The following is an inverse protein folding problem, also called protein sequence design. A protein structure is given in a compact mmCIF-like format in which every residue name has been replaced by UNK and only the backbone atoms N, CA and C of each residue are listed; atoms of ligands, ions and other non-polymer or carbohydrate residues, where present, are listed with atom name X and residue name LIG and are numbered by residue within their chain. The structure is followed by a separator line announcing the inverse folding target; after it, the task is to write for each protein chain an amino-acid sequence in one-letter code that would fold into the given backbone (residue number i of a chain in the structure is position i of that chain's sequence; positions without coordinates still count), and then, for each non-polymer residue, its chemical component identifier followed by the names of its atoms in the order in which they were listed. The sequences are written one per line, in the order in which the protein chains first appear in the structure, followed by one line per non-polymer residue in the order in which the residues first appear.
data_IF_244798124792
#
_entry.id   IF_244798124792
#
_cell.length_a   1.000
_cell.length_b   1.000
_cell.length_c   1.000
_cell.angle_alpha   90.00
_cell.angle_beta   90.00
_cell.angle_gamma   90.00
#
_symmetry.space_group_name_H-M   'P 1'
#
loop_
_entity.id
_entity.type
_entity.pdbx_description
1 polymer ?
#
# COMPACT_ATOMS: atom_id res chain seq x y z
N UNK A 1 -1.21 -21.89 -2.14
CA UNK A 1 -0.71 -22.30 -0.90
C UNK A 1 0.79 -22.18 -0.75
N UNK A 2 0.80 -20.80 0.35
CA UNK A 2 2.56 -20.32 0.35
C UNK A 2 2.96 -21.45 1.57
N UNK A 3 3.41 -22.41 2.09
CA UNK A 3 3.72 -23.37 3.15
C UNK A 3 4.56 -23.91 2.93
N UNK A 4 5.00 -24.39 3.94
CA UNK A 4 6.06 -25.81 4.09
C UNK A 4 5.06 -26.90 2.99
N UNK A 5 6.38 -28.52 2.76
CA UNK A 5 5.53 -29.28 2.31
C UNK A 5 4.90 -29.80 3.68
N UNK A 6 3.87 -30.52 3.28
CA UNK A 6 3.01 -30.82 4.89
C UNK A 6 3.60 -32.25 5.62
N UNK A 7 4.73 -33.02 5.31
CA UNK A 7 5.41 -33.39 5.88
C UNK A 7 6.73 -32.45 6.57
N UNK A 8 6.95 -31.46 6.01
CA UNK A 8 7.79 -30.68 6.39
C UNK A 8 6.91 -29.78 8.02
N UNK A 9 6.20 -29.59 7.54
CA UNK A 9 4.87 -28.88 7.95
C UNK A 9 4.25 -29.76 9.50
N UNK A 10 4.11 -30.57 9.18
CA UNK A 10 4.38 -31.96 10.60
C UNK A 10 5.44 -32.00 11.37
N UNK A 11 6.78 -31.96 10.71
CA UNK A 11 7.78 -32.20 11.37
C UNK A 11 8.01 -30.86 12.04
N UNK A 12 7.69 -29.69 11.93
CA UNK A 12 7.81 -28.34 12.64
C UNK A 12 6.87 -28.56 13.67
N UNK A 13 5.91 -29.06 13.41
CA UNK A 13 4.71 -28.79 14.38
C UNK A 13 5.03 -29.60 15.56
N UNK A 14 5.96 -31.21 15.09
CA UNK A 14 6.13 -32.69 16.09
C UNK A 14 7.54 -31.62 16.90
N UNK A 15 8.52 -30.93 16.30
CA UNK A 15 9.51 -30.66 16.98
C UNK A 15 9.04 -29.14 17.79
N UNK A 16 8.04 -27.86 17.31
CA UNK A 16 8.32 -27.36 18.35
C UNK A 16 7.54 -27.75 19.66
N UNK A 17 6.41 -28.70 19.45
CA UNK A 17 5.71 -29.37 20.72
C UNK A 17 6.42 -29.81 21.64
N UNK A 18 7.87 -29.90 21.49
CA UNK A 18 9.02 -30.59 22.88
C UNK A 18 9.49 -29.53 22.84
N UNK A 19 9.07 -28.22 22.48
CA UNK A 19 10.37 -26.79 22.67
C UNK A 19 9.86 -26.23 24.17
N UNK A 20 10.54 -25.67 24.99
CA UNK A 20 9.85 -25.02 26.12
C UNK A 20 9.42 -23.77 26.11
N UNK A 21 9.60 -23.41 25.03
CA UNK A 21 9.08 -22.00 24.55
C UNK A 21 7.40 -22.09 24.63
N UNK A 22 6.55 -23.41 23.73
CA UNK A 22 5.32 -23.41 23.67
C UNK A 22 4.57 -24.43 24.99
N UNK A 23 4.81 -24.25 26.08
CA UNK A 23 4.64 -24.86 27.21
C UNK A 23 3.71 -23.76 27.87
N UNK A 24 3.26 -22.33 27.60
CA UNK A 24 3.03 -21.48 27.49
C UNK A 24 2.69 -20.16 27.10
N UNK A 25 1.80 -19.73 26.88
CA UNK A 25 1.77 -17.94 25.40
C UNK A 25 2.92 -16.96 25.99
N UNK A 26 2.71 -17.18 27.26
CA UNK A 26 3.57 -15.66 28.14
C UNK A 26 5.14 -15.95 27.19
N UNK A 27 5.81 -17.25 27.91
CA UNK A 27 6.80 -17.40 27.69
C UNK A 27 7.26 -17.65 26.03
N UNK A 28 6.09 -17.97 24.86
CA UNK A 28 6.53 -17.63 23.28
C UNK A 28 6.34 -16.56 23.25
N UNK A 29 5.75 -15.76 23.59
CA UNK A 29 5.51 -13.91 23.83
C UNK A 29 6.75 -13.26 24.05
N UNK A 30 7.01 -13.47 25.19
CA UNK A 30 8.56 -12.79 25.96
C UNK A 30 9.88 -13.05 25.20
N UNK A 31 9.77 -14.21 24.66
CA UNK A 31 10.88 -14.53 23.32
C UNK A 31 10.60 -13.95 22.26
N UNK A 32 9.51 -14.02 21.57
CA UNK A 32 9.33 -13.32 20.42
C UNK A 32 9.55 -11.83 20.49
N UNK A 33 9.26 -10.99 21.59
CA UNK A 33 9.33 -9.42 22.10
C UNK A 33 10.82 -9.16 22.12
N UNK A 34 11.69 -9.92 23.06
CA UNK A 34 12.89 -9.86 23.00
C UNK A 34 13.65 -9.65 22.55
N UNK A 35 13.10 -10.21 21.04
CA UNK A 35 14.17 -10.55 20.07
C UNK A 35 13.67 -9.15 18.63
N UNK A 36 14.47 -7.94 18.65
CA UNK A 36 14.18 -7.33 17.34
C UNK A 36 13.60 -7.33 16.37
N UNK A 37 13.94 -8.43 15.77
CA UNK A 37 13.20 -9.20 14.23
C UNK A 37 12.17 -9.87 14.66
N UNK A 38 11.75 -10.74 15.41
CA UNK A 38 10.51 -11.29 16.07
C UNK A 38 9.40 -10.24 16.39
N UNK A 39 9.63 -9.16 17.22
CA UNK A 39 8.66 -8.16 17.46
C UNK A 39 7.46 -7.78 17.01
N UNK A 40 7.94 -7.87 15.17
CA UNK A 40 6.58 -8.25 14.45
C UNK A 40 5.79 -8.77 14.24
N UNK A 41 5.69 -10.41 15.06
CA UNK A 41 4.80 -11.18 15.40
C UNK A 41 4.37 -10.94 16.63
N UNK A 42 5.04 -10.34 17.94
CA UNK A 42 4.81 -10.79 19.12
C UNK A 42 3.35 -10.23 19.31
N UNK A 43 2.55 -9.09 18.97
CA UNK A 43 1.02 -9.04 18.90
C UNK A 43 0.43 -9.05 17.71
N UNK A 44 0.31 -10.84 17.14
CA UNK A 44 -0.02 -11.58 16.35
C UNK A 44 -0.28 -12.56 17.15
N UNK A 45 0.51 -13.32 18.06
CA UNK A 45 0.81 -14.81 18.45
C UNK A 45 -1.04 -14.57 19.00
N UNK A 46 -1.13 -16.19 19.35
CA UNK A 46 -2.38 -16.09 19.41
C UNK A 46 -2.36 -17.00 20.95
N UNK A 47 -3.04 -16.79 21.88
CA UNK A 47 -3.19 -17.41 23.15
C UNK A 47 -3.99 -19.16 23.07
N UNK A 48 -3.68 -19.94 24.03
CA UNK A 48 -3.88 -21.27 24.00
C UNK A 48 -3.69 -21.61 25.42
N UNK A 49 -4.59 -22.54 25.93
CA UNK A 49 -4.18 -23.38 27.16
C UNK A 49 -3.52 -24.65 27.11
N UNK A 50 -3.28 -24.76 26.01
CA UNK A 50 -2.58 -26.00 25.47
C UNK A 50 -1.21 -26.00 24.59
N UNK A 51 0.03 -26.77 24.87
CA UNK A 51 1.05 -26.52 24.10
C UNK A 51 0.75 -26.74 22.45
N UNK A 52 0.00 -27.89 22.50
CA UNK A 52 -1.03 -28.24 21.27
C UNK A 52 -1.08 -27.27 20.13
N UNK A 53 -2.25 -26.90 21.00
CA UNK A 53 -2.71 -25.41 20.22
C UNK A 53 -2.36 -24.59 20.40
N UNK A 54 -1.41 -24.20 21.21
CA UNK A 54 -0.40 -23.17 21.11
C UNK A 54 0.76 -22.96 19.69
N UNK A 55 1.47 -24.36 19.93
CA UNK A 55 1.86 -24.61 18.50
C UNK A 55 1.07 -24.68 17.38
N UNK A 56 -0.03 -25.04 17.27
CA UNK A 56 -1.08 -25.09 15.91
C UNK A 56 -1.35 -23.47 15.27
N UNK A 57 -2.05 -23.09 16.62
CA UNK A 57 -2.53 -21.28 16.25
C UNK A 57 -1.21 -20.21 15.72
N UNK A 58 0.16 -20.87 16.20
CA UNK A 58 0.95 -19.75 15.96
C UNK A 58 2.28 -20.25 15.11
N UNK A 59 2.11 -21.68 15.03
CA UNK A 59 3.02 -22.28 13.82
C UNK A 59 2.49 -21.39 12.16
N UNK A 60 1.70 -20.73 11.89
CA UNK A 60 1.07 -20.91 10.44
C UNK A 60 1.31 -19.13 10.74
N UNK A 61 1.37 -18.56 12.11
CA UNK A 61 1.66 -17.00 11.91
C UNK A 61 3.09 -17.05 11.65
N UNK A 62 4.00 -17.62 12.26
CA UNK A 62 5.28 -17.70 12.08
C UNK A 62 5.51 -18.11 10.77
N UNK A 63 5.28 -19.34 9.83
CA UNK A 63 5.78 -19.65 8.75
C UNK A 63 5.31 -18.02 7.82
N UNK A 64 4.14 -17.93 7.91
CA UNK A 64 3.61 -16.97 7.41
C UNK A 64 3.69 -15.54 6.86
N UNK A 65 4.54 -15.07 8.15
CA UNK A 65 4.80 -13.64 8.49
C UNK A 65 6.24 -13.43 7.57
N UNK A 66 6.41 -12.33 6.93
CA UNK A 66 7.40 -11.95 6.45
C UNK A 66 7.79 -10.45 7.24
N UNK A 67 9.21 -10.22 7.18
CA UNK A 67 9.47 -8.98 7.51
C UNK A 67 10.47 -8.08 6.36
N UNK A 68 9.84 -7.10 6.19
CA UNK A 68 10.76 -6.12 4.81
C UNK A 68 12.14 -6.46 5.02
N UNK A 69 13.10 -6.08 6.18
CA UNK A 69 14.32 -5.97 6.54
C UNK A 69 14.52 -7.96 6.60
N UNK A 70 14.06 -8.84 7.22
CA UNK A 70 14.54 -9.85 7.76
C UNK A 70 14.51 -10.56 7.16
N UNK A 71 13.07 -10.61 6.24
CA UNK A 71 12.55 -11.88 5.28
C UNK A 71 11.84 -12.79 5.99
N UNK A 72 11.88 -14.00 6.00
CA UNK A 72 11.14 -15.25 6.24
C UNK A 72 11.25 -15.12 8.36
N UNK A 73 9.92 -14.54 9.22
CA UNK A 73 10.17 -14.75 10.67
C UNK A 73 10.71 -15.90 10.96
N UNK A 74 10.04 -17.18 10.41
CA UNK A 74 10.07 -18.18 10.73
C UNK A 74 11.65 -18.99 10.69
N UNK A 75 12.19 -18.42 9.36
CA UNK A 75 13.76 -19.04 9.83
C UNK A 75 14.51 -18.10 10.62
N UNK A 76 14.09 -17.39 11.21
CA UNK A 76 14.87 -16.58 12.57
C UNK A 76 14.65 -17.02 13.32
N UNK A 77 13.20 -16.97 13.80
CA UNK A 77 12.45 -17.49 15.02
C UNK A 77 13.34 -19.05 15.18
N UNK A 78 13.44 -20.30 14.19
CA UNK A 78 14.24 -21.44 14.35
C UNK A 78 15.85 -21.30 14.64
N UNK A 79 16.34 -20.02 13.73
CA UNK A 79 17.71 -19.54 14.53
C UNK A 79 17.59 -19.21 15.68
N UNK A 80 16.95 -18.58 16.20
CA UNK A 80 16.89 -18.46 17.63
C UNK A 80 16.66 -19.05 18.87
N UNK A 81 15.86 -19.80 18.45
CA UNK A 81 15.06 -20.57 19.08
C UNK A 81 16.01 -22.42 19.44
N UNK A 82 16.75 -22.20 18.41
CA UNK A 82 18.10 -23.10 18.46
C UNK A 82 19.36 -22.64 19.37
N UNK A 83 19.05 -21.62 18.94
CA UNK A 83 20.36 -20.99 20.46
C UNK A 83 19.90 -20.71 21.44
N UNK A 84 19.02 -21.41 22.00
CA UNK A 84 18.51 -21.42 23.26
C UNK A 84 18.91 -22.96 24.16
N UNK A 85 19.24 -23.53 23.26
CA UNK A 85 19.76 -25.16 23.23
C UNK A 85 21.28 -24.88 22.98
N UNK A 86 21.96 -26.06 24.05
CA UNK A 86 23.55 -26.03 23.95
C UNK A 86 23.75 -27.19 22.55
N UNK A 87 24.49 -27.04 21.65
CA UNK A 87 25.10 -27.75 20.13
C UNK A 87 25.23 -29.11 21.12
N UNK A 88 25.76 -29.63 22.40
CA UNK A 88 25.58 -31.26 22.61
C UNK A 88 24.19 -31.41 23.25
N UNK A 89 23.30 -30.71 23.18
CA UNK A 89 21.79 -31.11 23.31
C UNK A 89 21.38 -31.88 21.59
N UNK A 90 20.11 -33.44 21.99
CA UNK A 90 19.78 -33.55 21.06
C UNK A 90 18.83 -32.44 20.10
N UNK A 91 18.07 -32.18 21.25
CA UNK A 91 17.23 -30.91 21.01
C UNK A 91 17.90 -29.50 19.97
N UNK A 92 18.95 -29.20 20.08
CA UNK A 92 19.99 -28.42 18.73
C UNK A 92 19.95 -28.86 17.72
N UNK A 93 20.19 -30.58 17.87
CA UNK A 93 20.59 -30.95 16.49
C UNK A 93 19.09 -31.17 16.13
N UNK A 94 17.78 -31.32 16.58
CA UNK A 94 16.32 -31.51 16.03
C UNK A 94 16.32 -29.95 15.45
N UNK A 95 16.34 -28.97 16.14
CA UNK A 95 15.92 -27.64 15.78
C UNK A 95 16.94 -26.99 14.60
N UNK A 96 18.31 -27.87 14.49
CA UNK A 96 19.31 -27.46 13.37
C UNK A 96 18.66 -27.89 12.36
N UNK A 97 18.77 -28.89 12.27
CA UNK A 97 18.08 -30.39 11.24
C UNK A 97 16.71 -29.53 10.23
N UNK A 98 15.96 -29.23 11.39
CA UNK A 98 14.51 -28.20 11.05
C UNK A 98 15.08 -27.35 10.48
N UNK A 99 15.76 -26.40 11.22
CA UNK A 99 16.08 -24.55 10.29
C UNK A 99 16.64 -24.76 9.09
N UNK A 100 17.69 -26.12 8.74
CA UNK A 100 18.36 -26.25 7.24
C UNK A 100 17.33 -26.99 6.51
N UNK A 101 16.67 -27.75 6.78
CA UNK A 101 15.31 -27.67 5.74
C UNK A 101 14.29 -26.95 5.28
N UNK A 102 13.94 -26.50 6.38
CA UNK A 102 12.91 -25.11 6.10
C UNK A 102 13.75 -23.80 5.49
N UNK A 103 15.24 -23.23 5.49
CA UNK A 103 15.77 -22.81 5.43
C UNK A 103 15.85 -23.51 3.45
N UNK A 104 16.36 -24.16 3.62
CA UNK A 104 16.74 -24.92 2.34
C UNK A 104 14.93 -24.74 1.46
N UNK A 105 14.12 -25.47 1.75
CA UNK A 105 12.64 -25.03 1.68
C UNK A 105 11.94 -24.17 1.03
N UNK A 106 12.51 -23.04 1.53
CA UNK A 106 12.12 -21.67 1.88
C UNK A 106 13.15 -20.39 1.30
N UNK A 107 14.46 -20.49 1.06
CA UNK A 107 15.40 -20.37 0.39
C UNK A 107 15.80 -20.97 -1.32
N UNK A 108 15.36 -21.91 -1.45
CA UNK A 108 15.93 -22.73 -2.44
C UNK A 108 15.47 -22.39 -3.56
N UNK A 109 15.76 -21.75 -4.72
CA UNK A 109 15.58 -21.25 -6.05
C UNK A 109 15.14 -22.35 -7.45
N UNK A 110 15.74 -23.84 -6.39
CA UNK A 110 15.22 -25.07 -7.56
C UNK A 110 15.02 -26.15 -7.39
N UNK A 111 13.21 -26.06 -7.09
CA UNK A 111 12.19 -27.65 -7.31
C UNK A 111 11.19 -27.47 -7.83
N UNK A 112 10.63 -27.85 -8.43
CA UNK A 112 9.89 -27.45 -9.29
C UNK A 112 8.72 -26.88 -9.41
N UNK A 113 9.03 -25.91 -10.34
CA UNK A 113 7.51 -24.84 -10.87
C UNK A 113 6.91 -25.50 -11.72
N UNK A 114 5.41 -25.53 -10.89
CA UNK A 114 4.14 -26.16 -11.36
C UNK A 114 3.99 -25.15 -12.13
N UNK A 115 4.64 -24.46 -13.85
CA UNK A 115 3.59 -24.13 -14.56
C UNK A 115 3.43 -22.53 -14.13
N UNK A 116 3.70 -21.93 -13.51
CA UNK A 116 2.94 -20.59 -12.58
C UNK A 116 3.63 -19.57 -12.41
N UNK A 117 5.50 -19.47 -12.85
CA UNK A 117 6.09 -18.37 -12.29
C UNK A 117 6.78 -17.45 -13.07
N UNK A 118 6.74 -17.91 -14.74
CA UNK A 118 6.09 -16.80 -15.52
C UNK A 118 5.21 -16.19 -15.46
N UNK A 119 3.66 -16.83 -14.60
CA UNK A 119 2.62 -16.03 -14.75
C UNK A 119 1.94 -16.09 -13.20
N UNK A 120 2.99 -15.96 -12.60
CA UNK A 120 2.87 -15.92 -11.13
C UNK A 120 2.54 -14.53 -10.38
N UNK A 121 3.96 -14.14 -11.00
CA UNK A 121 4.34 -12.41 -10.69
C UNK A 121 3.25 -11.92 -11.95
N UNK A 122 2.97 -12.34 -12.80
CA UNK A 122 2.12 -11.94 -13.96
C UNK A 122 0.48 -11.91 -12.88
N UNK A 123 -0.05 -13.16 -12.78
CA UNK A 123 -1.40 -13.14 -11.91
C UNK A 123 -1.63 -12.20 -10.67
N UNK A 124 -0.55 -12.00 -10.06
CA UNK A 124 -0.71 -11.03 -8.75
C UNK A 124 -1.19 -9.51 -9.11
N UNK A 125 0.36 -9.49 -10.16
CA UNK A 125 0.10 -7.74 -10.64
C UNK A 125 -1.43 -7.80 -11.69
N UNK A 126 -1.79 -8.69 -12.67
CA UNK A 126 -2.68 -8.88 -13.46
C UNK A 126 -3.87 -8.59 -12.28
N UNK A 127 -4.09 -9.74 -11.14
CA UNK A 127 -5.09 -9.41 -10.05
C UNK A 127 -5.24 -7.68 -9.24
N UNK A 128 -4.21 -7.66 -9.21
CA UNK A 128 -3.94 -6.10 -8.71
C UNK A 128 -4.58 -5.37 -9.47
N UNK A 129 -4.30 -4.85 -11.03
CA UNK A 129 -4.83 -4.49 -11.83
C UNK A 129 -6.08 -4.79 -12.23
N UNK A 130 -6.70 -5.63 -12.58
CA UNK A 130 -7.87 -6.10 -12.48
C UNK A 130 -8.81 -5.59 -10.81
N UNK A 131 -8.39 -5.15 -9.98
CA UNK A 131 -8.86 -4.88 -8.76
C UNK A 131 -9.21 -3.45 -8.44
N UNK A 132 -8.02 -2.94 -9.10
CA UNK A 132 -7.84 -1.56 -9.63
C UNK A 132 -8.53 -1.09 -10.16
N UNK A 133 -8.72 -2.06 -11.03
CA UNK A 133 -10.16 -1.18 -12.63
C UNK A 133 -11.11 -1.75 -11.99
N UNK A 134 -11.71 -2.10 -11.25
CA UNK A 134 -13.19 -2.12 -11.12
C UNK A 134 -14.15 -0.77 -11.52
N UNK A 135 -13.79 0.49 -10.77
CA UNK A 135 -14.35 1.26 -11.18
C UNK A 135 -14.06 2.42 -10.57
N UNK A 136 -13.29 3.44 -11.18
CA UNK A 136 -13.21 5.18 -10.64
C UNK A 136 -13.16 5.95 -12.16
N UNK A 137 -14.13 5.76 -12.93
CA UNK A 137 -13.75 5.97 -14.64
C UNK A 137 -14.08 7.79 -14.38
N UNK A 138 -14.89 8.05 -13.78
CA UNK A 138 -15.44 9.34 -13.72
C UNK A 138 -14.37 10.43 -13.10
N UNK A 139 -13.66 9.94 -11.96
CA UNK A 139 -12.93 10.43 -11.99
C UNK A 139 -11.56 10.95 -12.29
N UNK A 140 -11.25 9.39 -13.03
CA UNK A 140 -9.96 9.03 -14.42
C UNK A 140 -10.76 10.08 -15.19
N UNK A 141 -11.82 10.42 -16.14
CA UNK A 141 -12.02 10.93 -17.12
C UNK A 141 -12.03 12.97 -16.44
N UNK A 142 -12.73 13.31 -15.35
CA UNK A 142 -12.01 14.11 -14.56
C UNK A 142 -10.64 14.57 -14.61
N UNK A 143 -9.44 13.60 -14.26
CA UNK A 143 -8.19 14.14 -14.15
C UNK A 143 -7.87 14.35 -15.88
N UNK A 144 -8.22 13.19 -16.27
CA UNK A 144 -7.91 13.58 -18.06
C UNK A 144 -8.29 14.76 -18.57
N UNK A 145 -9.40 15.29 -18.52
CA UNK A 145 -10.18 16.63 -18.94
C UNK A 145 -9.21 17.82 -18.64
N UNK A 146 -9.28 17.54 -17.14
CA UNK A 146 -8.16 18.65 -16.65
C UNK A 146 -7.36 19.28 -17.15
N UNK A 147 -6.38 18.16 -17.08
CA UNK A 147 -4.91 18.66 -17.89
C UNK A 147 -4.77 18.48 -18.98
N UNK A 148 -5.78 17.84 -20.07
CA UNK A 148 -5.70 18.46 -21.53
C UNK A 148 -6.22 19.58 -22.24
N UNK A 149 -7.74 20.00 -21.34
CA UNK A 149 -8.36 20.90 -22.17
C UNK A 149 -8.60 22.28 -21.16
N UNK A 150 -7.67 22.19 -20.15
CA UNK A 150 -7.40 23.88 -19.45
C UNK A 150 -6.83 24.33 -20.26
N UNK A 151 -7.16 26.12 -20.64
CA UNK A 151 -6.19 26.82 -21.57
C UNK A 151 -5.15 27.22 -21.09
N UNK A 152 -5.02 27.86 -19.36
CA UNK A 152 -4.55 28.94 -19.59
C UNK A 152 -3.25 27.84 -18.42
N UNK A 153 -2.68 27.01 -18.52
CA UNK A 153 -1.98 26.23 -17.16
C UNK A 153 -2.28 24.67 -17.78
N UNK A 154 -1.89 24.93 -19.21
CA UNK A 154 -1.75 23.38 -19.92
C UNK A 154 -0.37 22.27 -19.55
N UNK A 155 -1.57 21.22 -18.73
CA UNK A 155 -0.29 20.01 -18.16
C UNK A 155 0.07 20.42 -16.59
N UNK A 156 -0.62 21.44 -16.45
CA UNK A 156 -0.64 21.89 -14.62
C UNK A 156 -1.88 21.62 -14.33
N UNK A 157 -1.85 20.98 -12.95
CA UNK A 157 -3.32 20.32 -12.51
C UNK A 157 -2.95 20.31 -10.53
N UNK A 158 -3.91 20.87 -9.94
CA UNK A 158 -4.24 20.10 -8.45
C UNK A 158 -5.64 19.46 -8.35
N UNK A 159 -5.39 18.32 -7.70
CA UNK A 159 -6.48 17.20 -7.24
C UNK A 159 -6.65 17.45 -6.12
N UNK A 160 -7.74 17.22 -5.31
CA UNK A 160 -8.39 16.31 -4.22
C UNK A 160 -8.93 15.20 -4.46
N UNK A 161 -8.27 14.25 -4.08
CA UNK A 161 -9.06 13.29 -4.21
C UNK A 161 -9.85 12.68 -2.70
N UNK A 162 -11.13 13.22 -3.05
CA UNK A 162 -12.59 12.56 -1.16
C UNK A 162 -12.59 11.44 -1.85
N UNK A 163 -13.31 11.15 -0.63
CA UNK A 163 -14.25 9.55 -0.50
C UNK A 163 -14.87 9.90 0.64
N UNK A 164 -16.02 9.46 0.34
CA UNK A 164 -17.65 9.26 1.20
C UNK A 164 -17.20 9.29 2.76
N UNK A 165 -16.21 8.02 3.33
CA UNK A 165 -15.73 7.55 4.19
C UNK A 165 -14.07 7.26 4.50
N UNK A 166 -13.36 7.06 5.39
CA UNK A 166 -12.56 5.87 5.38
C UNK A 166 -12.70 4.88 4.24
N UNK A 167 -12.06 4.54 3.51
CA UNK A 167 -12.10 2.99 3.46
C UNK A 167 -12.63 3.25 1.97
N UNK A 168 -13.22 4.10 1.25
CA UNK A 168 -13.61 4.37 -0.13
C UNK A 168 -12.44 4.42 -1.20
N UNK A 169 -11.25 4.12 -1.05
CA UNK A 169 -10.85 3.53 -2.28
C UNK A 169 -10.10 4.95 -2.78
N UNK A 170 -9.86 5.95 -1.76
CA UNK A 170 -9.08 6.93 -2.63
C UNK A 170 -7.25 6.69 -2.65
N UNK A 171 -6.56 6.17 -2.29
CA UNK A 171 -5.22 5.34 -2.79
C UNK A 171 -5.55 4.44 -3.56
N UNK A 172 -6.43 3.90 -3.76
CA UNK A 172 -6.92 2.84 -5.09
C UNK A 172 -7.02 3.82 -6.27
N UNK A 173 -7.85 4.86 -6.45
CA UNK A 173 -7.57 5.79 -7.65
C UNK A 173 -6.67 6.37 -7.55
N UNK A 174 -5.84 7.10 -6.46
CA UNK A 174 -4.44 7.78 -6.99
C UNK A 174 -3.63 6.58 -7.63
N UNK A 175 -3.55 5.53 -7.02
CA UNK A 175 -2.73 4.75 -7.80
C UNK A 175 -2.77 4.25 -9.06
N UNK A 176 -4.17 4.37 -9.31
CA UNK A 176 -5.22 3.70 -10.79
C UNK A 176 -4.60 4.63 -11.79
N UNK A 177 -4.71 6.37 -11.01
CA UNK A 177 -4.60 7.29 -11.86
C UNK A 177 -3.14 7.18 -12.23
N UNK A 178 -2.16 7.38 -11.71
CA UNK A 178 -0.69 7.10 -11.71
C UNK A 178 0.11 6.14 -12.32
N UNK A 179 -1.01 4.66 -12.88
CA UNK A 179 -0.57 3.76 -13.83
C UNK A 179 -1.49 3.70 -15.09
N UNK A 180 -2.25 4.47 -14.84
CA UNK A 180 -3.58 4.20 -16.32
C UNK A 180 -3.09 5.43 -16.46
N UNK A 181 -2.64 6.86 -16.89
CA UNK A 181 -3.05 8.24 -17.77
C UNK A 181 -1.26 7.98 -17.94
N UNK A 182 -1.07 7.56 -19.13
CA UNK A 182 0.28 7.92 -19.87
C UNK A 182 1.22 9.29 -19.40
N UNK A 183 0.17 10.39 -18.95
CA UNK A 183 0.74 11.32 -18.73
C UNK A 183 1.41 11.56 -17.74
N UNK A 184 0.95 10.92 -16.69
CA UNK A 184 1.65 10.42 -15.22
C UNK A 184 2.76 9.73 -14.93
N UNK A 185 3.12 8.67 -16.37
CA UNK A 185 4.09 7.74 -16.32
C UNK A 185 5.09 7.85 -16.30
N UNK A 186 5.91 7.74 -15.49
CA UNK A 186 7.32 7.78 -15.46
C UNK A 186 7.78 9.38 -15.28
N UNK A 187 7.01 10.13 -14.05
CA UNK A 187 7.15 11.21 -13.64
C UNK A 187 8.16 11.38 -12.01
N UNK A 188 8.40 12.09 -11.94
CA UNK A 188 9.30 11.92 -10.49
C UNK A 188 8.02 12.37 -9.70
N UNK A 189 7.94 11.32 -8.45
CA UNK A 189 7.12 11.76 -7.53
C UNK A 189 7.48 11.94 -6.02
N UNK A 190 6.57 13.27 -5.51
CA UNK A 190 7.61 13.50 -4.69
C UNK A 190 6.08 13.46 -2.98
N UNK A 191 6.26 12.56 -2.66
CA UNK A 191 5.11 12.25 -1.74
C UNK A 191 5.79 12.40 -0.44
N UNK A 192 4.92 13.32 0.52
CA UNK A 192 4.55 13.54 2.00
C UNK A 192 3.23 12.84 2.55
N UNK A 193 3.55 12.63 3.18
CA UNK A 193 2.87 12.63 4.77
C UNK A 193 2.44 14.17 5.80
N UNK A 194 1.33 14.70 5.49
CA UNK A 194 1.34 15.66 6.80
C UNK A 194 0.95 15.61 7.66
N UNK A 195 0.41 14.46 8.27
CA UNK A 195 -0.01 14.08 9.66
C UNK A 195 0.71 15.04 10.78
N UNK A 196 1.94 15.15 10.38
CA UNK A 196 2.78 15.59 11.73
C UNK A 196 3.83 17.53 10.80
N UNK A 197 3.29 17.48 10.14
CA UNK A 197 3.70 18.86 9.98
C UNK A 197 2.86 19.81 10.39
N UNK A 198 3.29 20.90 10.99
CA UNK A 198 2.60 22.52 11.65
C UNK A 198 2.63 23.62 10.77
N UNK A 199 3.84 23.44 9.68
CA UNK A 199 4.56 24.72 9.72
C UNK A 199 4.98 24.75 8.18
N UNK A 200 4.60 24.98 7.04
CA UNK A 200 4.83 25.35 5.90
C UNK A 200 6.53 25.65 6.02
N UNK A 201 7.30 25.96 6.62
CA UNK A 201 8.40 25.95 6.56
C UNK A 201 8.90 24.39 6.74
N UNK A 202 8.16 23.49 7.48
CA UNK A 202 8.70 22.08 7.58
C UNK A 202 8.74 21.64 6.25
N UNK A 203 7.78 21.60 5.34
CA UNK A 203 7.67 21.23 3.87
C UNK A 203 8.22 22.05 3.13
N UNK A 204 8.65 23.32 2.88
CA UNK A 204 9.84 23.65 2.21
C UNK A 204 11.33 22.91 2.62
N UNK A 205 11.22 23.08 3.38
CA UNK A 205 12.53 22.15 4.08
C UNK A 205 13.17 20.47 3.82
N UNK A 206 11.67 19.95 3.90
CA UNK A 206 11.86 18.52 3.14
C UNK A 206 11.69 18.45 1.84
N UNK A 207 11.21 19.54 0.84
CA UNK A 207 11.18 19.91 -0.03
C UNK A 207 12.61 19.73 -0.65
N UNK A 208 13.25 21.33 -0.21
CA UNK A 208 14.59 21.04 -0.44
C UNK A 208 15.66 20.01 -0.07
N UNK A 209 15.47 19.69 0.88
CA UNK A 209 16.26 18.01 0.55
C UNK A 209 16.43 17.40 -0.41
N UNK A 210 15.25 17.23 -1.15
CA UNK A 210 15.36 16.12 -2.59
C UNK A 210 16.54 16.66 -3.30
N UNK A 211 16.55 18.38 -3.09
CA UNK A 211 17.46 18.48 -4.61
C UNK A 211 18.60 19.37 -3.88
N UNK A 212 18.76 19.72 -2.78
CA UNK A 212 19.92 20.34 -2.14
C UNK A 212 21.08 19.67 -1.19
N UNK A 213 20.18 19.18 -0.75
CA UNK A 213 20.25 18.79 0.95
C UNK A 213 19.99 19.37 2.39
N UNK A 214 20.48 20.66 1.86
CA UNK A 214 20.37 21.56 3.42
C UNK A 214 20.29 23.23 2.44
N UNK A 215 19.92 24.00 3.50
CA UNK A 215 19.98 25.40 3.68
C UNK A 215 19.70 26.27 1.88
N UNK A 216 18.54 26.06 1.99
CA UNK A 216 17.72 26.99 0.43
C UNK A 216 16.71 27.48 0.69
N UNK A 217 16.93 28.51 0.24
CA UNK A 217 15.34 29.97 0.09
C UNK A 217 14.37 29.28 -0.38
N UNK A 218 13.32 29.60 -0.15
CA UNK A 218 11.61 29.18 -1.60
C UNK A 218 12.06 28.90 -3.03
N UNK A 219 12.98 30.16 -3.11
CA UNK A 219 13.12 30.73 -4.41
C UNK A 219 13.92 29.51 -4.88
N UNK A 220 14.47 29.56 -4.36
CA UNK A 220 16.16 28.25 -4.86
C UNK A 220 14.84 27.05 -5.33
N UNK A 221 14.55 26.59 -4.29
CA UNK A 221 13.41 25.53 -4.02
C UNK A 221 12.74 25.49 -5.08
N UNK A 222 12.01 26.51 -5.67
CA UNK A 222 10.70 26.77 -7.00
C UNK A 222 12.00 26.98 -8.05
N UNK A 223 12.97 27.36 -8.36
CA UNK A 223 13.95 27.29 -9.77
C UNK A 223 14.19 26.10 -9.96
N UNK A 224 14.86 25.02 -8.69
CA UNK A 224 14.94 23.62 -9.27
C UNK A 224 13.71 22.85 -9.39
N UNK A 225 12.78 23.13 -8.52
CA UNK A 225 11.66 22.34 -9.77
C UNK A 225 10.96 23.26 -10.59
N UNK A 226 10.86 24.18 -11.42
CA UNK A 226 11.32 24.79 -13.16
C UNK A 226 12.16 23.87 -13.31
N UNK A 227 13.09 23.47 -13.36
CA UNK A 227 14.26 23.29 -14.13
C UNK A 227 14.06 21.97 -14.08
N UNK A 228 13.50 20.87 -13.23
CA UNK A 228 13.02 19.61 -13.36
C UNK A 228 11.79 19.18 -14.76
N UNK A 229 11.17 20.55 -14.24
CA UNK A 229 10.18 20.96 -14.89
C UNK A 229 10.50 20.70 -16.85
N UNK A 230 11.93 20.92 -16.80
CA UNK A 230 12.53 20.86 -18.18
C UNK A 230 12.91 19.97 -18.93
N UNK A 231 12.83 18.74 -17.72
CA UNK A 231 13.38 17.67 -18.44
C UNK A 231 12.30 16.19 -18.09
N UNK A 232 11.44 16.22 -17.29
CA UNK A 232 10.55 15.40 -16.52
C UNK A 232 9.39 15.73 -15.68
N UNK A 233 8.25 15.33 -16.09
CA UNK A 233 6.90 15.21 -15.18
C UNK A 233 7.20 15.55 -13.65
N UNK A 234 6.31 16.12 -13.02
CA UNK A 234 7.10 16.70 -11.39
C UNK A 234 5.41 15.99 -11.02
N UNK A 235 5.06 15.16 -10.07
CA UNK A 235 3.94 14.52 -9.35
C UNK A 235 3.94 14.75 -7.49
N UNK A 236 3.56 15.91 -6.86
CA UNK A 236 3.54 15.95 -5.52
C UNK A 236 2.14 15.23 -5.38
N UNK A 237 2.25 14.48 -4.18
CA UNK A 237 1.54 13.43 -3.44
C UNK A 237 1.67 13.91 -1.70
N UNK A 238 0.49 14.51 -1.48
CA UNK A 238 0.20 14.84 -0.17
C UNK A 238 -0.94 13.94 0.46
N UNK A 239 -0.77 12.97 1.84
CA UNK A 239 -1.12 12.49 2.03
C UNK A 239 -1.76 12.88 3.67
N UNK A 240 -2.61 12.87 4.78
CA UNK A 240 -2.65 12.92 6.07
C UNK A 240 -3.28 13.95 6.33
N UNK A 241 -3.95 14.58 5.65
CA UNK A 241 -4.85 15.76 5.86
C UNK A 241 -5.62 16.26 6.79
N UNK A 242 -6.02 14.64 7.28
CA UNK A 242 -7.39 14.98 8.42
C UNK A 242 -6.93 16.22 9.38
N UNK A 243 -5.70 16.07 10.25
CA UNK A 243 -4.75 16.77 11.17
C UNK A 243 -4.66 18.07 10.75
N UNK A 244 -4.28 18.79 9.73
CA UNK A 244 -3.66 19.67 8.87
C UNK A 244 -5.06 20.68 8.12
N UNK A 245 -5.62 20.17 7.79
CA UNK A 245 -6.67 21.07 7.05
C UNK A 245 -7.24 22.47 7.51
N UNK A 246 -6.95 22.64 8.79
CA UNK A 246 -7.34 24.18 9.53
C UNK A 246 -6.13 24.49 9.59
N UNK A 247 -5.76 25.75 8.91
CA UNK A 247 -4.49 26.77 8.89
C UNK A 247 -3.29 25.68 7.93
N UNK A 248 -2.71 24.66 7.99
CA UNK A 248 -1.57 24.32 6.97
C UNK A 248 -2.13 23.85 5.57
N UNK A 249 -3.42 23.44 5.32
CA UNK A 249 -3.72 23.13 4.16
C UNK A 249 -3.42 24.11 3.31
N UNK A 250 -4.80 25.21 3.49
CA UNK A 250 -4.38 26.84 2.97
C UNK A 250 -3.41 27.31 3.13
N UNK A 251 -2.44 27.43 3.53
CA UNK A 251 -1.01 27.38 3.25
C UNK A 251 -0.30 26.73 2.41
N UNK A 252 -0.22 25.90 2.84
CA UNK A 252 0.23 24.45 1.37
C UNK A 252 -0.21 24.93 0.14
N UNK A 253 -1.84 25.52 -0.29
CA UNK A 253 -2.34 25.67 -1.23
C UNK A 253 -1.53 27.34 -1.83
N UNK A 254 -1.83 28.11 -0.77
CA UNK A 254 -1.19 29.49 -0.82
C UNK A 254 0.33 29.68 -1.11
N UNK A 255 0.98 29.10 -0.13
CA UNK A 255 2.44 29.65 -0.01
C UNK A 255 3.56 28.58 -0.41
N UNK A 256 3.13 27.68 -0.70
CA UNK A 256 3.59 26.45 -1.37
C UNK A 256 3.29 26.16 -3.21
N UNK A 257 1.81 25.90 -3.52
CA UNK A 257 1.35 25.55 -4.54
C UNK A 257 1.54 26.55 -5.44
N UNK A 258 1.05 27.67 -5.22
CA UNK A 258 0.72 29.10 -6.05
C UNK A 258 1.98 29.45 -6.75
N UNK A 259 2.61 29.67 -5.46
CA UNK A 259 4.00 30.53 -6.28
C UNK A 259 4.74 29.45 -7.42
N UNK A 260 4.35 28.34 -6.97
CA UNK A 260 5.01 27.10 -7.81
C UNK A 260 4.36 27.33 -9.70
N UNK A 261 2.91 27.28 -9.49
CA UNK A 261 1.96 27.25 -10.45
C UNK A 261 1.88 28.95 -11.55
N UNK A 262 2.55 30.21 -10.98
CA UNK A 262 2.45 31.56 -11.35
C UNK A 262 3.50 31.37 -11.75
N UNK A 263 4.56 30.53 -11.77
CA UNK A 263 5.98 30.63 -12.34
C UNK A 263 6.44 29.65 -13.32
N UNK A 264 5.58 28.30 -13.34
CA UNK A 264 5.11 27.13 -14.11
C UNK A 264 4.93 27.43 -15.68
N UNK A 265 6.19 27.69 -16.54
CA UNK A 265 5.92 28.01 -17.80
C UNK A 265 5.81 27.18 -19.18
N UNK A 266 6.11 26.04 -18.20
CA UNK A 266 6.68 24.41 -18.91
C UNK A 266 5.67 24.21 -20.19
N UNK A 267 5.53 23.41 -20.84
CA UNK A 267 4.87 23.18 -22.18
C UNK A 267 5.34 21.50 -22.53
N UNK A 268 5.82 20.67 -22.10
CA UNK A 268 6.08 19.32 -22.44
C UNK A 268 5.44 18.73 -21.29
N UNK A 269 5.92 18.94 -20.28
CA UNK A 269 5.81 17.98 -19.26
C UNK A 269 4.49 18.71 -18.11
N UNK A 270 4.83 17.59 -17.30
CA UNK A 270 3.54 17.77 -16.25
C UNK A 270 3.95 18.16 -15.25
N UNK A 271 3.20 18.80 -14.48
CA UNK A 271 3.17 19.43 -13.31
C UNK A 271 1.84 19.13 -11.98
N UNK A 272 1.53 18.13 -11.53
CA UNK A 272 0.67 18.04 -10.72
C UNK A 272 0.57 17.87 -9.32
N UNK A 273 -0.65 18.12 -8.31
CA UNK A 273 -0.49 17.56 -7.04
C UNK A 273 -1.57 16.63 -6.74
N UNK A 274 -1.73 15.64 -5.98
CA UNK A 274 -2.39 15.40 -5.64
C UNK A 274 -2.73 15.53 -4.16
N UNK A 275 -3.76 15.95 -3.39
CA UNK A 275 -3.88 15.80 -2.18
C UNK A 275 -5.00 14.62 -2.06
N UNK A 276 -4.54 13.73 -0.71
CA UNK A 276 -5.09 12.43 -0.68
C UNK A 276 -6.00 12.52 0.64
N UNK A 277 -7.23 12.83 0.98
CA UNK A 277 -8.10 13.27 1.94
C UNK A 277 -8.72 11.40 2.57
N UNK A 278 -7.69 10.84 2.84
CA UNK A 278 -7.76 9.55 3.57
C UNK A 278 -9.49 9.97 4.98
N UNK A 279 -9.46 10.63 5.14
CA UNK A 279 -10.56 10.68 5.68
C UNK A 279 -12.02 11.79 5.47
N UNK A 280 -12.33 11.65 4.33
CA UNK A 280 -13.20 12.46 3.78
C UNK A 280 -13.88 13.62 4.45
N UNK A 281 -13.05 14.47 4.88
CA UNK A 281 -13.58 15.88 5.90
C UNK A 281 -13.13 16.85 5.20
N UNK A 282 -12.33 17.09 4.20
CA UNK A 282 -11.33 18.12 3.35
C UNK A 282 -12.12 18.79 2.56
N UNK A 283 -13.39 18.30 1.86
CA UNK A 283 -14.21 19.19 1.09
C UNK A 283 -15.16 19.83 1.88
N UNK A 284 -15.33 19.23 3.02
CA UNK A 284 -16.48 19.15 4.51
C UNK A 284 -15.82 20.98 5.07
N UNK A 285 -14.37 21.36 5.02
CA UNK A 285 -13.65 21.94 6.04
C UNK A 285 -13.84 23.79 5.26
N UNK A 286 -14.28 23.91 4.14
CA UNK A 286 -14.35 25.23 3.93
C UNK A 286 -12.96 26.27 3.41
N UNK A 287 -11.92 24.93 3.46
CA UNK A 287 -10.82 25.11 2.04
C UNK A 287 -11.29 25.47 0.81
N UNK A 288 -10.25 26.25 0.41
CA UNK A 288 -11.00 26.51 -1.46
C UNK A 288 -10.12 26.10 -2.38
N UNK A 289 -11.41 25.27 -2.87
CA UNK A 289 -11.65 24.30 -3.86
C UNK A 289 -12.36 24.44 -5.30
N UNK A 290 -12.26 24.03 -5.84
CA UNK A 290 -13.11 24.39 -7.20
C UNK A 290 -13.65 22.57 -7.61
N UNK A 291 -14.74 22.71 -8.18
CA UNK A 291 -15.61 21.71 -8.38
C UNK A 291 -15.56 21.64 -10.34
N UNK A 292 -15.22 22.39 -11.15
CA UNK A 292 -14.76 22.56 -12.20
C UNK A 292 -13.64 22.94 -13.00
N UNK A 293 -13.05 22.53 -13.84
CA UNK A 293 -11.67 22.69 -14.24
C UNK A 293 -11.64 23.91 -15.11
N UNK A 294 -12.43 24.51 -15.43
CA UNK A 294 -12.94 25.14 -16.16
C UNK A 294 -13.29 26.88 -15.76
N UNK A 295 -12.83 26.76 -14.36
CA UNK A 295 -12.96 27.50 -13.07
C UNK A 295 -11.89 28.73 -13.34
N UNK A 296 -11.60 29.98 -13.23
CA UNK A 296 -10.78 30.33 -13.31
C UNK A 296 -9.93 30.42 -12.49
N UNK A 297 -9.98 29.83 -11.21
CA UNK A 297 -9.01 30.19 -10.31
C UNK A 297 -8.07 28.43 -9.85
N UNK A 298 -8.49 27.55 -10.98
CA UNK A 298 -7.85 26.20 -11.21
C UNK A 298 -6.60 26.48 -12.27
N UNK A 299 -5.18 25.97 -11.75
CA UNK A 299 -5.15 24.75 -10.96
C UNK A 299 -4.64 25.30 -9.41
N UNK A 300 -4.78 26.90 -9.78
CA UNK A 300 -4.15 27.55 -8.35
C UNK A 300 -5.23 26.52 -6.78
N UNK A 301 -6.33 26.89 -7.11
CA UNK A 301 -7.13 26.04 -6.22
C UNK A 301 -7.15 24.51 -6.73
N UNK A 302 -7.31 23.43 -5.84
CA UNK A 302 -7.03 22.36 -6.43
C UNK A 302 -9.19 21.92 -6.67
N UNK A 303 -9.01 21.05 -7.63
CA UNK A 303 -10.55 20.63 -8.33
C UNK A 303 -10.60 19.12 -7.38
N UNK A 304 -12.09 19.06 -6.23
CA UNK A 304 -12.22 18.02 -5.68
C UNK A 304 -12.76 17.48 -7.13
N UNK A 305 -12.48 16.15 -6.64
CA UNK A 305 -12.87 15.23 -7.74
C UNK A 305 -13.95 14.58 -7.37
N UNK A 306 -15.23 13.92 -8.28
CA UNK A 306 -16.26 13.49 -7.99
C UNK A 306 -16.11 12.34 -6.73
N UNK A 307 -17.21 12.17 -5.47
CA UNK A 307 -16.24 11.90 -4.10
C UNK A 307 -16.27 10.44 -4.62
N UNK A 308 -15.28 9.63 -4.11
CA UNK A 308 -15.82 8.07 -4.44
C UNK A 308 -16.37 7.31 -3.47
N UNK A 309 -17.15 6.18 -3.75
CA UNK A 309 -17.97 5.87 -3.52
C UNK A 309 -17.74 4.36 -3.22
N UNK A 310 -19.29 3.82 -2.86
CA UNK A 310 -18.92 2.07 -2.73
C UNK A 310 -19.76 1.84 -3.88
N UNK A 311 -18.86 0.29 -4.35
CA UNK A 311 -19.03 -0.03 -5.57
C UNK A 311 -20.33 -0.95 -5.65
N UNK A 312 -20.95 -0.49 -6.67
CA UNK A 312 -22.33 -1.04 -7.24
C UNK A 312 -22.00 -2.69 -7.72
N UNK A 313 -23.15 -3.21 -7.23
CA UNK A 313 -23.34 -4.87 -8.31
C UNK A 313 -22.75 -4.95 -8.87
N UNK A 314 -23.39 -3.70 -10.30
CA UNK A 314 -23.09 -3.40 -11.53
C UNK A 314 -22.16 -3.55 -12.09
N UNK A 315 -21.18 -2.80 -10.96
CA UNK A 315 -19.19 -2.39 -11.01
C UNK A 315 -19.23 -4.11 -10.87
N UNK A 316 -18.78 -4.37 -9.81
CA UNK A 316 -19.02 -5.76 -9.38
C UNK A 316 -19.15 -6.84 -10.57
N UNK A 317 -20.04 -7.29 -10.98
CA UNK A 317 -20.57 -7.61 -11.86
C UNK A 317 -20.02 -7.84 -13.28
N UNK A 318 -20.15 -6.43 -13.61
CA UNK A 318 -19.03 -6.26 -14.61
C UNK A 318 -17.53 -6.92 -14.78
N UNK A 319 -17.08 -6.62 -13.60
CA UNK A 319 -15.41 -6.69 -13.03
C UNK A 319 -15.24 -8.22 -12.89
N UNK A 320 -16.17 -8.64 -12.25
CA UNK A 320 -16.09 -10.46 -12.48
C UNK A 320 -16.54 -11.11 -13.54
N UNK A 321 -17.40 -10.92 -14.28
CA UNK A 321 -17.55 -11.28 -15.95
C UNK A 321 -16.46 -11.03 -16.49
N UNK A 322 -15.50 -10.34 -16.44
CA UNK A 322 -14.12 -9.69 -17.15
C UNK A 322 -12.68 -11.23 -16.48
N UNK A 323 -12.97 -10.97 -15.26
CA UNK A 323 -12.12 -11.84 -14.54
C UNK A 323 -11.95 -13.10 -14.83
N UNK A 324 -13.08 -13.71 -14.68
CA UNK A 324 -13.66 -14.78 -14.25
C UNK A 324 -13.18 -15.41 -16.22
N UNK A 325 -13.60 -14.69 -17.13
CA UNK A 325 -13.33 -15.00 -18.71
C UNK A 325 -11.38 -15.15 -18.92
N UNK A 326 -11.13 -14.62 -17.97
CA UNK A 326 -9.75 -14.53 -18.00
C UNK A 326 -9.28 -15.61 -16.88
N UNK A 327 -9.50 -16.33 -16.18
CA UNK A 327 -9.20 -17.22 -15.30
C UNK A 327 -8.47 -16.68 -14.21
N UNK A 328 -8.56 -15.72 -13.94
CA UNK A 328 -7.89 -14.90 -12.69
C UNK A 328 -8.77 -15.04 -11.46
N UNK A 329 -9.46 -15.39 -11.23
CA UNK A 329 -10.26 -15.51 -10.25
C UNK A 329 -11.74 -17.10 -10.15
N UNK A 330 -11.75 -17.64 -9.29
CA UNK A 330 -12.28 -18.84 -9.51
C UNK A 330 -14.30 -18.40 -10.51
N UNK A 331 -15.49 -19.22 -10.55
CA UNK A 331 -16.50 -18.62 -11.36
C UNK A 331 -17.13 -18.63 -9.95
N UNK A 332 -16.80 -18.70 -8.65
CA UNK A 332 -17.51 -19.45 -7.83
C UNK A 332 -17.61 -18.01 -7.08
N UNK A 333 -17.09 -17.14 -7.27
CA UNK A 333 -16.93 -15.67 -6.63
C UNK A 333 -18.26 -14.94 -6.77
N UNK A 334 -19.12 -14.61 -5.66
CA UNK A 334 -20.83 -14.80 -5.84
C UNK A 334 -20.58 -12.83 -5.44
N UNK A 335 -20.87 -11.88 -6.58
CA UNK A 335 -21.06 -10.64 -6.05
C UNK A 335 -22.02 -9.87 -5.08
N UNK A 336 -22.86 -11.22 -4.93
CA UNK A 336 -24.09 -10.56 -3.59
C UNK A 336 -23.38 -11.37 -2.36
N UNK A 337 -22.15 -11.99 -2.09
CA UNK A 337 -21.29 -12.42 -0.95
C UNK A 337 -20.17 -11.18 -1.07
N UNK A 338 -20.06 -11.46 -2.28
CA UNK A 338 -18.56 -9.62 -2.13
C UNK A 338 -19.35 -8.20 -1.22
N UNK A 339 -20.69 -8.06 -2.08
CA UNK A 339 -21.18 -7.06 -1.35
C UNK A 339 -21.89 -7.11 0.23
N UNK A 340 -22.45 -8.48 0.83
CA UNK A 340 -22.46 -8.31 2.10
C UNK A 340 -21.11 -8.41 3.28
N UNK A 341 -20.12 -9.15 2.65
CA UNK A 341 -19.07 -8.86 3.30
C UNK A 341 -18.03 -7.71 3.60
N UNK A 342 -18.64 -6.68 2.75
CA UNK A 342 -17.83 -5.62 1.93
C UNK A 342 -18.57 -4.02 2.42
N UNK A 343 -19.42 -4.82 3.73
CA UNK A 343 -20.72 -3.41 4.19
C UNK A 343 -20.93 -2.65 2.66
N UNK A 344 -21.80 -3.30 1.92
CA UNK A 344 -22.70 -3.03 0.74
C UNK A 344 -21.72 -2.01 -0.15
N UNK A 345 -20.41 -2.81 -0.27
CA UNK A 345 -19.32 -2.33 -1.80
C UNK A 345 -18.49 -1.50 -1.36
N UNK A 346 -17.92 -0.94 0.18
CA UNK A 346 -16.57 -0.74 0.19
C UNK A 346 -15.83 -0.85 -0.30
N UNK A 347 -15.37 -0.47 -1.01
CA UNK A 347 -13.64 -0.56 -1.61
C UNK A 347 -12.78 -1.15 -1.69
N UNK A 348 -12.31 -0.96 -0.06
CA UNK A 348 -11.53 -1.38 0.56
C UNK A 348 -11.46 -3.00 0.74
N UNK A 349 -12.79 -3.08 1.35
CA UNK A 349 -13.07 -4.46 1.92
C UNK A 349 -13.29 -5.19 0.68
N UNK A 350 -14.11 -4.92 -0.35
CA UNK A 350 -14.30 -5.23 -1.56
C UNK A 350 -13.37 -6.17 -1.94
N UNK A 351 -11.70 -5.02 -2.26
CA UNK A 351 -10.06 -5.60 -2.42
C UNK A 351 -9.68 -6.68 -1.85
N UNK A 352 -9.85 -6.50 0.12
CA UNK A 352 -10.01 -7.73 0.42
C UNK A 352 -10.55 -8.90 0.33
N UNK A 353 -11.63 -8.96 0.49
CA UNK A 353 -12.46 -10.02 0.28
C UNK A 353 -12.01 -10.90 -1.22
N UNK A 354 -12.06 -10.03 -2.66
CA UNK A 354 -11.45 -10.81 -3.09
C UNK A 354 -10.29 -11.78 -3.06
N UNK A 355 -8.98 -10.65 -2.56
CA UNK A 355 -7.77 -11.27 -2.16
C UNK A 355 -7.98 -12.68 -1.48
N UNK A 356 -8.75 -12.53 -0.41
CA UNK A 356 -8.96 -13.66 0.66
C UNK A 356 -9.94 -14.84 -0.85
N UNK A 357 -10.62 -14.86 -1.59
CA UNK A 357 -10.81 -16.00 -2.37
C UNK A 357 -10.15 -16.31 -2.61
N UNK A 358 -9.33 -15.37 -3.67
CA UNK A 358 -8.23 -16.28 -4.28
C UNK A 358 -7.27 -16.99 -3.64
N UNK A 359 -6.69 -16.54 -2.01
CA UNK A 359 -6.04 -17.20 -1.37
C UNK A 359 -4.83 -16.44 -1.18
N UNK A 360 -4.99 -14.81 -1.49
CA UNK A 360 -4.19 -13.86 -0.87
C UNK A 360 -4.39 -12.68 0.00
N UNK A 361 -3.88 -12.19 0.41
CA UNK A 361 -3.68 -11.22 1.61
C UNK A 361 -3.29 -9.68 0.97
N UNK A 362 -4.41 -9.01 0.93
CA UNK A 362 -4.78 -7.54 0.59
C UNK A 362 -3.72 -7.06 1.53
N UNK A 363 -3.45 -6.89 2.98
CA UNK A 363 -2.69 -6.00 4.15
C UNK A 363 -1.26 -6.47 3.58
N UNK A 364 -0.55 -7.48 2.76
CA UNK A 364 0.82 -7.95 2.48
C UNK A 364 0.85 -7.81 1.03
N UNK A 365 0.65 -8.51 -0.16
CA UNK A 365 1.66 -8.64 -1.36
C UNK A 365 1.12 -7.55 -1.77
N UNK A 366 -0.57 -7.11 -2.05
CA UNK A 366 -1.11 -6.32 -2.75
C UNK A 366 -1.15 -5.07 -2.74
N UNK A 367 -1.71 -4.36 -0.85
CA UNK A 367 -1.22 -3.06 -0.59
C UNK A 367 0.24 -2.61 -0.90
N UNK A 368 1.46 -3.13 -0.95
CA UNK A 368 2.51 -3.19 -1.68
C UNK A 368 2.52 -1.92 -2.60
N UNK A 369 1.32 -2.49 -3.64
CA UNK A 369 1.48 -1.70 -5.04
C UNK A 369 0.68 -0.31 -4.77
N UNK A 370 -0.64 -0.36 -3.52
CA UNK A 370 -0.95 1.14 -3.74
C UNK A 370 0.11 2.41 -3.05
N UNK A 371 0.21 3.26 -4.31
CA UNK A 371 0.91 4.36 -3.63
C UNK A 371 2.41 3.82 -3.96
N UNK A 372 3.50 3.44 -4.69
CA UNK A 372 5.09 3.33 -4.87
C UNK A 372 5.05 4.61 -5.52
#
# INVERSE_FOLDING_TARGET
MSGLPGELYKECRDVLLECDIFTNFQYLRSFCGAIKELNVVSNKLKEANTPGLLVMLNLDILIKTRHQEYGCIFIIFLENLRDEYYEEDEMWHRINNLWNKVKKELENPSLPLNSSTSLGNNNNSQLFQSIIDIDFSEQEDTVRKAIKCQKSHKRTGAFLIDGYDENCGQKALLTRLLRKLPELSNGRKIQRDLTRMSDIRELWGKISSEFFGSNTTDEQVINAILQCLETQNLIFIFSGLHRTFTGFLPDLIKKFWWPIVEKATHQKTYLLMFLVDDKGIVCKSGVSLTWKFENSKYPKDPLCLPETGKFSYYHLETWKNSVVRKNMVPESISVDELLQKSQGGVPELVYRQICDYCGRSWEGGLAKWLIQ
#
